data_IF_945450618722
#
_entry.id   IF_945450618722
#
_cell.length_a   1.000
_cell.length_b   1.000
_cell.length_c   1.000
_cell.angle_alpha   90.00
_cell.angle_beta   90.00
_cell.angle_gamma   90.00
#
_symmetry.space_group_name_H-M   'P 1'
#
loop_
_entity.id
_entity.type
_entity.pdbx_description
1 polymer ?
#
# COMPACT_ATOMS: atom_id res chain seq x y z
N UNK A 1 -32.15 -79.97 -0.05
CA UNK A 1 -31.74 -79.54 1.09
C UNK A 1 -30.87 -78.73 0.07
N UNK A 2 -31.31 -77.19 0.28
CA UNK A 2 -30.65 -76.23 -0.46
C UNK A 2 -29.71 -75.33 0.13
N UNK A 3 -28.84 -75.31 -0.49
CA UNK A 3 -27.67 -74.68 -0.79
C UNK A 3 -27.23 -74.08 -1.41
N UNK A 4 -26.47 -72.82 -1.02
CA UNK A 4 -26.08 -71.70 -2.34
C UNK A 4 -27.30 -70.73 -3.11
N UNK A 5 -27.96 -69.69 -2.22
CA UNK A 5 -28.41 -68.53 -3.12
C UNK A 5 -28.28 -67.40 -1.70
N UNK A 6 -27.16 -67.19 -0.75
CA UNK A 6 -26.76 -66.11 -0.17
C UNK A 6 -25.52 -65.47 -0.56
N UNK A 7 -24.71 -65.99 -1.39
CA UNK A 7 -23.42 -65.48 -1.91
C UNK A 7 -23.56 -64.77 -3.20
N UNK A 8 -24.61 -64.34 -4.05
CA UNK A 8 -24.33 -63.69 -5.18
C UNK A 8 -25.11 -62.20 -5.03
N UNK A 9 -24.87 -61.80 -3.76
CA UNK A 9 -25.88 -60.36 -3.63
C UNK A 9 -25.42 -59.25 -2.64
N UNK A 10 -23.94 -59.96 -2.12
CA UNK A 10 -23.05 -59.52 -1.45
C UNK A 10 -21.51 -58.88 -2.16
N UNK A 11 -21.37 -59.51 -3.60
CA UNK A 11 -19.82 -59.05 -4.15
C UNK A 11 -20.45 -57.87 -5.05
N UNK A 12 -21.89 -57.44 -5.68
CA UNK A 12 -22.16 -56.28 -6.47
C UNK A 12 -22.50 -55.16 -5.65
N UNK A 13 -22.27 -54.98 -4.65
CA UNK A 13 -22.21 -53.98 -3.09
C UNK A 13 -20.67 -53.37 -3.24
N UNK A 14 -19.55 -54.35 -3.39
CA UNK A 14 -18.67 -53.56 -3.00
C UNK A 14 -17.52 -53.08 -4.33
N UNK A 15 -17.80 -53.23 -5.52
CA UNK A 15 -17.19 -52.66 -6.35
C UNK A 15 -17.65 -51.19 -6.67
N UNK A 16 -18.47 -50.37 -6.02
CA UNK A 16 -18.64 -48.75 -5.48
C UNK A 16 -17.84 -48.16 -4.91
N UNK A 17 -17.00 -48.58 -4.00
CA UNK A 17 -16.45 -47.64 -3.22
C UNK A 17 -14.54 -48.14 -3.50
N UNK A 18 -14.00 -48.39 -4.57
CA UNK A 18 -12.62 -48.57 -4.95
C UNK A 18 -12.16 -47.71 -6.44
N UNK A 19 -12.38 -46.30 -6.29
CA UNK A 19 -12.54 -45.68 -7.61
C UNK A 19 -12.83 -44.00 -6.64
N UNK A 20 -11.82 -43.79 -5.88
CA UNK A 20 -11.09 -42.57 -5.23
C UNK A 20 -9.80 -42.46 -5.38
N UNK A 21 -9.88 -42.84 -6.94
CA UNK A 21 -8.28 -41.74 -6.89
C UNK A 21 -7.39 -41.57 -6.04
N UNK A 22 -6.60 -42.44 -6.01
CA UNK A 22 -5.29 -41.83 -5.00
C UNK A 22 -4.17 -40.40 -5.64
N UNK A 23 -5.22 -39.53 -5.39
CA UNK A 23 -4.60 -37.77 -5.85
C UNK A 23 -3.34 -38.25 -5.15
N UNK A 24 -1.71 -38.15 -5.60
CA UNK A 24 -0.71 -38.18 -4.71
C UNK A 24 -0.92 -36.96 -3.62
N UNK A 25 -1.15 -36.70 -2.13
CA UNK A 25 -0.66 -35.67 -1.50
C UNK A 25 0.63 -34.95 -2.28
N UNK A 26 0.37 -33.80 -2.28
CA UNK A 26 1.50 -32.84 -2.84
C UNK A 26 2.69 -32.89 -1.48
N UNK A 27 3.98 -33.99 -1.43
CA UNK A 27 4.48 -33.36 -0.33
C UNK A 27 4.79 -32.36 -0.53
N UNK A 28 4.37 -31.19 0.59
CA UNK A 28 4.83 -29.80 0.90
C UNK A 28 6.26 -30.11 1.19
N UNK A 29 7.05 -30.49 -0.04
CA UNK A 29 8.82 -30.12 0.64
C UNK A 29 8.36 -28.89 1.08
N UNK A 30 9.00 -28.44 1.92
CA UNK A 30 9.10 -27.18 2.62
C UNK A 30 10.29 -26.88 1.88
N UNK A 31 10.62 -25.97 0.83
CA UNK A 31 11.34 -25.31 0.50
C UNK A 31 12.27 -24.79 1.91
N UNK A 32 12.35 -24.80 2.16
CA UNK A 32 13.19 -23.83 3.15
C UNK A 32 13.44 -22.63 2.03
N UNK A 33 12.62 -21.63 1.96
CA UNK A 33 12.95 -21.18 1.30
C UNK A 33 14.06 -20.08 2.00
N UNK A 34 15.37 -20.33 1.34
CA UNK A 34 16.41 -19.86 1.73
C UNK A 34 16.48 -18.45 1.17
N UNK A 35 15.55 -17.64 1.54
CA UNK A 35 15.44 -16.45 1.65
C UNK A 35 15.54 -15.57 3.54
N UNK A 36 16.70 -15.63 3.77
CA UNK A 36 17.05 -15.08 5.22
C UNK A 36 16.24 -13.51 4.85
N UNK A 37 15.18 -13.65 6.15
CA UNK A 37 14.37 -12.57 6.38
C UNK A 37 15.32 -11.48 6.70
N UNK A 38 15.02 -10.62 5.35
CA UNK A 38 15.55 -9.59 5.70
C UNK A 38 14.36 -8.87 6.53
N UNK A 39 15.49 -8.67 7.58
CA UNK A 39 14.16 -7.72 8.77
C UNK A 39 13.81 -6.31 7.93
N UNK A 40 12.51 -6.67 7.97
CA UNK A 40 12.04 -5.37 7.13
C UNK A 40 11.94 -4.41 8.57
N UNK A 41 12.79 -2.77 8.43
CA UNK A 41 13.16 -1.95 8.91
C UNK A 41 12.26 -1.39 8.81
N UNK A 42 10.83 -1.19 9.02
CA UNK A 42 9.39 -0.22 8.81
C UNK A 42 8.39 -0.93 9.76
N UNK A 43 8.00 -0.26 10.89
CA UNK A 43 6.69 -0.81 11.21
C UNK A 43 5.60 0.14 10.63
N UNK A 44 4.73 -0.94 9.84
CA UNK A 44 3.66 -0.37 9.27
C UNK A 44 2.01 -0.05 10.31
N UNK A 45 1.62 1.06 9.72
CA UNK A 45 0.67 0.90 10.01
C UNK A 45 -1.02 1.21 8.80
N UNK A 46 -1.64 0.35 8.67
CA UNK A 46 -2.46 0.84 7.85
C UNK A 46 -3.61 1.39 7.95
N UNK A 47 -4.16 1.79 6.81
CA UNK A 47 -5.51 2.66 6.86
C UNK A 47 -5.11 4.18 7.37
N UNK A 48 -4.07 4.37 7.18
CA UNK A 48 -3.82 6.07 7.79
C UNK A 48 -3.24 6.53 6.90
N UNK A 49 -3.74 7.81 6.68
CA UNK A 49 -3.04 8.94 5.76
C UNK A 49 -2.48 10.05 6.61
N UNK A 50 -1.24 11.16 6.38
CA UNK A 50 -0.50 12.33 7.06
C UNK A 50 -1.32 13.27 6.21
N UNK A 51 -2.07 14.28 6.87
CA UNK A 51 -2.60 16.01 6.33
C UNK A 51 -1.20 16.56 6.46
N UNK A 52 -0.01 16.55 5.93
CA UNK A 52 0.85 17.29 5.65
C UNK A 52 0.50 18.53 4.23
N UNK A 53 -0.54 18.40 3.60
CA UNK A 53 -0.77 19.25 2.89
C UNK A 53 -1.30 20.51 3.07
N UNK A 54 -1.22 21.35 1.86
CA UNK A 54 -1.65 22.49 2.17
C UNK A 54 -2.68 23.38 0.68
N UNK A 55 -3.77 22.22 1.27
CA UNK A 55 -5.06 22.48 -0.12
C UNK A 55 -5.25 24.30 -0.25
N UNK A 56 -4.17 25.09 -1.21
CA UNK A 56 -4.81 26.30 -1.00
C UNK A 56 -5.28 26.40 -2.35
N UNK A 57 -6.91 26.53 -2.38
CA UNK A 57 -8.18 27.06 -2.87
C UNK A 57 -7.70 28.14 -3.75
N UNK A 58 -6.44 29.02 -3.89
CA UNK A 58 -5.95 29.68 -4.88
C UNK A 58 -6.31 29.00 -6.25
N UNK A 59 -7.63 29.55 -6.89
CA UNK A 59 -8.03 28.98 -7.96
C UNK A 59 -6.91 29.55 -8.87
N UNK A 60 -5.80 29.09 -9.82
CA UNK A 60 -5.23 29.55 -10.81
C UNK A 60 -5.59 29.12 -11.68
N UNK A 61 -5.52 29.83 -12.63
CA UNK A 61 -5.79 29.55 -14.14
C UNK A 61 -5.49 28.62 -15.16
N UNK A 62 -4.48 29.20 -14.69
CA UNK A 62 -2.74 27.90 -15.38
C UNK A 62 -2.54 26.58 -14.34
N UNK A 63 -2.12 25.45 -15.06
CA UNK A 63 -1.34 24.56 -14.76
C UNK A 63 0.11 25.05 -13.67
N UNK A 64 0.99 25.77 -14.45
CA UNK A 64 1.86 26.55 -14.04
C UNK A 64 1.66 27.72 -12.50
N UNK A 65 0.71 27.96 -12.56
CA UNK A 65 0.24 28.67 -11.49
C UNK A 65 0.11 28.54 -10.11
N UNK A 66 0.42 27.44 -10.04
CA UNK A 66 0.73 26.50 -8.53
C UNK A 66 2.22 26.83 -8.33
N UNK A 67 3.36 26.95 -9.37
CA UNK A 67 5.04 26.82 -8.74
C UNK A 67 5.11 28.42 -8.30
N UNK A 68 4.80 29.21 -8.36
CA UNK A 68 4.78 30.68 -7.37
C UNK A 68 4.29 30.32 -6.26
N UNK A 69 3.38 30.21 -6.13
CA UNK A 69 2.39 29.50 -5.02
C UNK A 69 3.53 28.71 -3.93
N UNK A 70 3.87 27.44 -4.59
CA UNK A 70 4.88 26.59 -4.10
C UNK A 70 5.88 27.33 -2.98
N UNK A 71 6.90 28.00 -4.36
CA UNK A 71 7.83 28.31 -4.17
C UNK A 71 7.61 30.00 -2.81
N UNK A 72 6.36 30.28 -2.78
CA UNK A 72 6.13 31.26 -1.67
C UNK A 72 5.52 30.30 -0.38
N UNK A 73 5.70 29.36 -0.51
CA UNK A 73 5.14 28.85 0.57
C UNK A 73 6.27 27.56 1.29
N UNK A 74 7.32 27.76 0.69
CA UNK A 74 8.75 26.52 0.56
C UNK A 74 8.09 25.47 0.37
N UNK A 75 6.96 25.37 -0.45
CA UNK A 75 6.24 23.62 -0.67
C UNK A 75 7.62 22.83 -1.31
N UNK A 76 7.70 21.65 -0.91
CA UNK A 76 8.47 20.57 -1.70
C UNK A 76 8.23 20.05 -3.38
N UNK A 77 7.02 20.09 -3.00
CA UNK A 77 6.15 19.51 -4.25
C UNK A 77 4.74 20.09 -4.23
N UNK A 78 4.11 20.66 -5.25
CA UNK A 78 2.34 20.91 -5.72
C UNK A 78 2.40 20.00 -6.34
N UNK A 79 0.68 19.53 -6.41
CA UNK A 79 0.07 19.31 -7.52
C UNK A 79 -0.99 19.97 -8.42
N UNK A 80 -1.45 20.11 -9.15
CA UNK A 80 -2.69 20.62 -9.60
C UNK A 80 -3.68 19.82 -9.87
N UNK A 81 -5.17 20.31 -9.20
CA UNK A 81 -6.82 19.78 -9.67
C UNK A 81 -7.24 20.07 -10.84
N UNK A 82 -7.68 19.94 -11.58
CA UNK A 82 -8.42 20.53 -12.41
C UNK A 82 -10.17 20.51 -11.92
N UNK A 83 -10.64 21.26 -12.18
CA UNK A 83 -11.68 21.77 -11.71
C UNK A 83 -12.74 22.95 -13.20
N UNK A 84 -13.78 22.31 -13.14
CA UNK A 84 -14.38 22.83 -14.14
C UNK A 84 -15.48 23.69 -13.46
N UNK A 85 -15.37 25.27 -13.49
CA UNK A 85 -16.25 26.10 -12.81
C UNK A 85 -16.46 26.81 -13.94
N UNK A 86 -18.57 26.58 -13.80
CA UNK A 86 -19.27 27.30 -15.10
C UNK A 86 -19.05 27.08 -16.53
N UNK A 87 -18.22 28.07 -16.65
CA UNK A 87 -17.97 27.95 -18.34
C UNK A 87 -16.34 27.98 -18.59
N UNK A 88 -15.76 28.18 -17.56
CA UNK A 88 -14.06 28.07 -17.10
C UNK A 88 -13.43 26.52 -16.51
N UNK A 89 -11.92 26.59 -16.70
CA UNK A 89 -11.31 26.15 -15.87
C UNK A 89 -10.66 26.72 -14.80
N UNK A 90 -10.17 25.60 -14.05
CA UNK A 90 -9.59 26.77 -12.62
C UNK A 90 -9.12 25.50 -12.16
N UNK A 91 -7.40 25.83 -11.56
CA UNK A 91 -6.72 24.90 -11.08
C UNK A 91 -6.89 25.22 -9.35
N UNK A 92 -6.60 24.10 -8.68
CA UNK A 92 -6.57 24.36 -7.13
C UNK A 92 -5.15 23.94 -6.97
N UNK A 93 -4.18 24.12 -6.14
CA UNK A 93 -3.07 23.78 -5.67
C UNK A 93 -2.78 22.82 -4.49
N UNK A 94 -2.45 21.98 -4.80
CA UNK A 94 -2.15 21.16 -3.40
C UNK A 94 -0.33 21.16 -3.28
N UNK A 95 -0.06 21.79 -2.09
CA UNK A 95 1.33 21.84 -1.66
C UNK A 95 1.42 21.16 -0.65
N UNK A 96 2.95 20.28 -0.94
CA UNK A 96 3.49 19.64 0.19
C UNK A 96 3.91 20.13 0.91
N UNK A 97 4.09 21.02 2.11
CA UNK A 97 5.32 21.55 3.14
C UNK A 97 5.58 20.58 4.00
N UNK A 98 6.70 20.81 4.85
CA UNK A 98 7.36 20.76 5.93
C UNK A 98 5.95 20.13 7.03
N UNK A 99 6.35 18.70 7.47
CA UNK A 99 7.83 18.13 7.46
C UNK A 99 7.53 17.07 5.95
N UNK A 100 6.97 17.08 5.21
CA UNK A 100 7.14 16.14 3.72
C UNK A 100 8.97 16.76 2.90
N UNK A 101 9.47 15.71 2.94
CA UNK A 101 10.95 15.80 2.08
C UNK A 101 11.25 15.42 0.74
N UNK A 102 10.24 14.43 0.37
CA UNK A 102 9.76 13.85 -0.96
C UNK A 102 8.27 13.53 -1.17
N UNK A 103 8.19 13.31 -2.74
CA UNK A 103 6.83 13.29 -2.86
C UNK A 103 7.24 12.50 -4.56
N UNK A 104 6.67 11.33 -4.70
CA UNK A 104 6.31 10.62 -6.37
C UNK A 104 5.10 10.14 -6.29
N UNK A 105 4.61 10.04 -7.69
CA UNK A 105 3.83 9.21 -7.97
C UNK A 105 4.06 7.95 -8.89
N UNK A 106 3.53 7.43 -9.12
CA UNK A 106 3.81 5.88 -9.57
C UNK A 106 5.41 5.34 -8.99
N UNK A 107 4.87 5.40 -7.56
CA UNK A 107 6.21 4.38 -6.46
C UNK A 107 5.60 3.36 -6.27
N UNK A 108 5.76 2.36 -5.81
CA UNK A 108 5.08 1.43 -4.33
C UNK A 108 6.07 1.25 -3.22
N UNK A 109 5.71 0.66 -2.45
CA UNK A 109 5.49 0.68 -0.94
C UNK A 109 7.48 0.47 -1.09
N UNK A 110 7.90 -0.72 -1.65
CA UNK A 110 9.59 -1.08 -1.58
C UNK A 110 10.04 -0.56 -2.27
N UNK A 111 9.58 0.20 -3.38
CA UNK A 111 10.89 1.34 -3.67
C UNK A 111 10.59 2.91 -2.74
N UNK A 112 9.75 3.06 -2.30
CA UNK A 112 9.42 4.03 -0.91
C UNK A 112 10.26 3.90 -0.33
N UNK A 113 10.42 2.34 0.36
CA UNK A 113 11.36 2.14 1.43
C UNK A 113 12.25 2.25 1.12
N UNK A 114 13.18 2.04 -0.16
CA UNK A 114 14.19 1.64 -0.53
C UNK A 114 14.78 3.40 -0.48
N UNK A 115 13.90 4.62 -1.57
CA UNK A 115 14.05 5.86 -1.76
C UNK A 115 14.17 6.06 0.24
N UNK A 116 13.34 6.31 1.13
CA UNK A 116 13.72 6.74 2.27
C UNK A 116 15.21 6.04 3.14
N UNK A 117 15.34 4.94 2.97
CA UNK A 117 16.80 4.19 3.46
C UNK A 117 17.66 4.54 2.76
N UNK A 118 17.64 5.17 1.49
CA UNK A 118 18.67 6.28 1.39
C UNK A 118 19.05 7.76 1.91
N UNK A 119 17.99 8.26 2.24
CA UNK A 119 17.63 9.64 2.61
C UNK A 119 17.55 9.65 4.46
N UNK A 120 19.17 10.30 5.08
CA UNK A 120 19.47 10.32 5.77
C UNK A 120 18.17 10.81 6.99
N UNK A 121 18.02 12.03 6.25
CA UNK A 121 16.37 12.73 6.41
C UNK A 121 15.18 12.02 6.80
N UNK A 122 14.92 10.93 6.13
CA UNK A 122 14.11 10.19 5.93
C UNK A 122 14.03 9.52 7.29
N UNK A 123 12.62 10.09 8.10
CA UNK A 123 12.22 8.94 9.36
C UNK A 123 10.80 8.23 9.19
N UNK A 124 9.91 8.79 8.69
CA UNK A 124 8.47 8.16 8.87
C UNK A 124 8.15 8.59 6.86
N UNK A 125 7.71 7.15 6.43
CA UNK A 125 6.78 7.47 5.08
C UNK A 125 5.23 6.57 4.71
N UNK A 126 4.69 7.78 3.59
CA UNK A 126 3.49 6.58 3.85
C UNK A 126 3.21 6.41 2.31
N UNK A 127 2.78 5.72 2.14
CA UNK A 127 2.16 5.30 0.54
C UNK A 127 0.93 4.98 0.29
N UNK A 128 0.85 4.85 -1.15
CA UNK A 128 -0.96 4.17 -1.36
C UNK A 128 -0.54 3.09 -2.87
N UNK A 129 0.44 2.10 -3.04
CA UNK A 129 0.49 1.33 -3.92
C UNK A 129 1.35 2.31 -5.28
N UNK A 130 1.02 3.35 -5.24
CA UNK A 130 1.55 4.59 -6.06
C UNK A 130 1.99 5.48 -6.35
N UNK A 131 1.49 6.47 -4.98
CA UNK A 131 1.91 7.15 -4.15
C UNK A 131 2.95 7.31 -3.00
N UNK A 132 3.72 7.73 -3.01
CA UNK A 132 5.44 7.85 -2.13
C UNK A 132 5.54 8.72 -1.18
N UNK A 133 5.26 9.04 -0.04
CA UNK A 133 5.87 10.71 0.48
C UNK A 133 6.82 10.34 1.96
N UNK A 134 7.45 11.00 1.50
CA UNK A 134 8.85 10.96 2.83
C UNK A 134 8.57 12.18 3.57
N UNK A 135 9.13 11.89 4.97
CA UNK A 135 9.02 13.22 5.99
C UNK A 135 9.92 12.71 6.66
N UNK A 136 10.32 14.18 7.29
CA UNK A 136 11.49 14.24 8.06
C UNK A 136 10.69 14.87 9.37
N UNK A 137 10.16 14.24 9.96
CA UNK A 137 9.26 13.65 11.29
C UNK A 137 9.09 12.67 11.95
N UNK A 138 9.77 11.79 13.05
CA UNK A 138 9.63 10.56 13.61
C UNK A 138 7.74 10.69 14.23
N UNK A 139 7.56 8.80 13.59
CA UNK A 139 5.92 8.64 13.80
C UNK A 139 5.72 9.35 15.35
N UNK A 140 6.19 8.88 16.27
CA UNK A 140 6.36 9.49 17.38
C UNK A 140 5.86 10.80 17.83
N UNK A 141 6.27 11.80 16.91
CA UNK A 141 6.10 13.49 16.87
C UNK A 141 5.26 13.55 16.01
N UNK A 142 4.48 12.79 15.67
CA UNK A 142 3.25 13.20 14.64
C UNK A 142 2.05 13.58 15.12
N UNK A 143 1.38 14.96 15.41
CA UNK A 143 0.11 15.12 16.09
C UNK A 143 -0.91 14.36 15.90
N UNK A 144 -1.55 13.98 16.75
CA UNK A 144 -2.54 13.12 16.46
C UNK A 144 -3.84 13.52 15.72
N UNK A 145 -3.72 14.83 15.49
CA UNK A 145 -4.88 15.84 14.23
C UNK A 145 -3.99 15.73 13.22
N UNK A 146 -3.13 15.24 13.10
CA UNK A 146 -2.48 15.01 11.77
C UNK A 146 -2.82 13.68 11.15
N UNK A 147 -3.46 12.50 11.66
CA UNK A 147 -3.83 11.66 11.17
C UNK A 147 -5.40 11.04 11.07
N UNK A 148 -5.66 10.89 9.62
CA UNK A 148 -6.64 10.59 9.13
C UNK A 148 -7.19 9.37 8.99
N UNK A 149 -7.98 8.84 8.84
CA UNK A 149 -8.38 7.19 8.32
C UNK A 149 -8.34 7.11 6.51
N UNK A 150 -7.49 6.26 5.97
CA UNK A 150 -7.87 6.55 4.76
C UNK A 150 -7.58 4.79 4.24
N UNK A 151 -8.44 4.09 4.18
CA UNK A 151 -8.26 3.01 3.38
C UNK A 151 -6.81 3.18 2.22
N UNK A 152 -6.18 1.94 1.98
CA UNK A 152 -5.41 1.54 1.15
C UNK A 152 -3.95 2.42 1.22
N UNK A 153 -4.03 3.22 2.34
CA UNK A 153 -2.75 3.90 2.60
C UNK A 153 -2.33 3.48 4.01
N UNK A 154 -0.49 3.33 3.93
CA UNK A 154 0.08 3.26 5.24
C UNK A 154 0.92 4.20 5.58
N UNK A 155 0.81 4.18 6.84
CA UNK A 155 2.00 5.09 7.69
C UNK A 155 2.88 4.49 8.10
N UNK A 156 4.77 4.20 8.01
CA UNK A 156 5.24 3.33 8.36
C UNK A 156 6.46 4.18 9.04
N UNK A 157 6.68 3.62 10.18
CA UNK A 157 8.16 4.32 10.91
C UNK A 157 9.01 3.85 10.64
N UNK A 158 10.31 4.43 9.60
CA UNK A 158 11.71 3.50 9.90
C UNK A 158 12.14 3.18 11.13
N UNK A 159 12.68 1.87 11.47
CA UNK A 159 13.44 1.64 12.75
C UNK A 159 14.84 1.04 12.74
N UNK A 160 15.28 0.92 11.37
CA UNK A 160 16.35 1.06 10.66
C UNK A 160 16.95 1.81 9.77
#
# INVERSE_FOLDING_TARGET
MTVISNLMLVIVLLCVVSLHVASPKPHSRTRKSADGEKEDCYNITKDKWLNYQILKLSAVETEDGCKPLCEKNKCVKFWTNRFDIGNGITYGCVLQLKPSIFVAEDMNVEECKKKCAAMKECKTLMNNRRSCYLYDIEYSNIPADKFSQKTDWIVAQKTC
#
